data_IF_015698008446
#
_entry.id   IF_015698008446
#
_cell.length_a   1.000
_cell.length_b   1.000
_cell.length_c   1.000
_cell.angle_alpha   90.00
_cell.angle_beta   90.00
_cell.angle_gamma   90.00
#
_symmetry.space_group_name_H-M   'P 1'
#
loop_
_entity.id
_entity.type
_entity.pdbx_description
1 polymer ?
#
# COMPACT_ATOMS: atom_id res chain seq x y z
N UNK A 1 1.70 -3.16 19.30
CA UNK A 1 1.17 -3.10 21.12
C UNK A 1 0.26 -2.55 21.61
N UNK A 2 -0.53 -3.04 22.69
CA UNK A 2 -1.97 -3.25 22.75
C UNK A 2 -2.69 -1.94 22.98
N UNK A 3 -1.82 -0.64 22.43
CA UNK A 3 -2.85 0.38 23.03
C UNK A 3 -2.04 1.19 22.05
N UNK A 4 -1.38 1.39 21.08
CA UNK A 4 -1.35 2.40 19.91
C UNK A 4 -2.24 2.94 19.19
N UNK A 5 -2.24 4.06 19.25
CA UNK A 5 -3.30 4.92 18.63
C UNK A 5 -3.12 4.67 16.86
N UNK A 6 -4.01 3.98 16.24
CA UNK A 6 -3.94 3.97 14.75
C UNK A 6 -4.93 4.91 13.58
N UNK A 7 -3.77 5.99 12.72
CA UNK A 7 -4.54 6.57 11.96
C UNK A 7 -4.87 6.14 10.43
N UNK A 8 -5.55 5.62 9.71
CA UNK A 8 -5.90 4.83 8.79
C UNK A 8 -6.03 6.29 7.84
N UNK A 9 -5.06 6.59 6.86
CA UNK A 9 -5.68 7.94 5.80
C UNK A 9 -5.36 6.92 4.54
N UNK A 10 -6.58 8.43 3.67
CA UNK A 10 -6.88 7.57 2.16
C UNK A 10 -6.75 9.10 1.19
N UNK A 11 -6.06 8.94 0.12
CA UNK A 11 -5.86 10.04 -0.84
C UNK A 11 -7.31 9.68 -1.72
N UNK A 12 -7.21 8.92 -2.41
CA UNK A 12 -8.64 8.34 -3.08
C UNK A 12 -9.89 8.30 -2.20
N UNK A 13 -11.21 8.42 -2.93
CA UNK A 13 -12.52 8.57 -2.16
C UNK A 13 -13.10 7.05 -2.15
N UNK A 14 -12.36 6.22 -2.97
CA UNK A 14 -12.90 4.86 -3.35
C UNK A 14 -12.47 4.01 -2.71
N UNK A 15 -10.99 4.21 -1.69
CA UNK A 15 -10.65 3.47 -0.76
C UNK A 15 -10.86 3.69 0.42
N UNK A 16 -11.34 5.22 0.64
CA UNK A 16 -11.94 5.62 1.78
C UNK A 16 -13.42 5.02 2.34
N UNK A 17 -14.08 5.06 1.19
CA UNK A 17 -15.56 4.91 1.31
C UNK A 17 -15.95 3.15 1.41
N UNK A 18 -14.90 2.14 0.78
CA UNK A 18 -14.63 0.62 1.36
C UNK A 18 -14.16 0.52 2.80
N UNK A 19 -13.39 1.32 3.31
CA UNK A 19 -12.51 1.27 4.70
C UNK A 19 -13.18 2.71 5.87
N UNK A 20 -14.00 3.54 5.55
CA UNK A 20 -14.63 4.36 6.75
C UNK A 20 -15.02 3.55 7.68
N UNK A 21 -15.36 2.45 8.06
CA UNK A 21 -16.31 1.87 9.07
C UNK A 21 -15.03 0.17 9.24
N UNK A 22 -13.83 0.55 9.02
CA UNK A 22 -13.03 -0.11 9.46
C UNK A 22 -12.28 -0.34 10.46
N UNK A 23 -12.88 -1.55 11.81
CA UNK A 23 -12.69 -1.17 13.15
C UNK A 23 -11.32 -1.57 13.98
N UNK A 24 -9.92 -1.60 12.71
CA UNK A 24 -8.70 -1.58 12.95
C UNK A 24 -7.76 -0.95 13.00
N UNK A 25 -9.03 0.48 13.40
CA UNK A 25 -8.39 1.38 12.98
C UNK A 25 -8.93 2.99 14.16
N UNK A 26 -8.48 3.49 14.85
CA UNK A 26 -9.03 4.68 16.19
C UNK A 26 -9.67 5.96 15.00
N UNK A 27 -8.80 6.09 14.12
CA UNK A 27 -9.16 7.43 13.01
C UNK A 27 -8.99 6.88 12.15
N UNK A 28 -10.40 7.50 11.11
CA UNK A 28 -9.37 6.79 9.34
C UNK A 28 -10.45 8.56 8.88
N UNK A 29 -9.72 8.63 7.68
CA UNK A 29 -10.26 10.23 6.90
C UNK A 29 -9.07 10.32 6.18
N UNK A 30 -9.25 11.59 5.24
CA UNK A 30 -8.23 11.80 3.87
C UNK A 30 -7.12 12.32 4.31
N UNK A 31 -6.16 11.76 3.23
CA UNK A 31 -5.24 12.69 3.73
C UNK A 31 -5.09 13.76 2.98
N UNK A 32 -4.87 15.34 3.85
CA UNK A 32 -4.54 16.55 2.75
C UNK A 32 -3.95 16.23 2.03
N UNK A 33 -3.88 17.46 0.84
CA UNK A 33 -3.21 17.52 -0.30
C UNK A 33 -1.58 17.77 0.09
N UNK A 34 -0.88 17.36 -0.66
CA UNK A 34 0.92 17.14 -0.06
C UNK A 34 1.24 18.69 -0.46
N UNK A 35 0.59 19.58 0.36
CA UNK A 35 1.66 20.74 0.40
C UNK A 35 2.39 21.09 1.54
N UNK A 36 2.92 21.86 2.00
CA UNK A 36 4.01 22.34 2.74
C UNK A 36 3.03 22.43 4.30
N UNK A 37 2.41 23.29 4.30
CA UNK A 37 1.83 23.63 5.35
C UNK A 37 0.55 22.52 5.59
N UNK A 38 -0.51 21.96 4.82
CA UNK A 38 -1.18 20.33 5.38
C UNK A 38 -0.07 19.68 5.90
N UNK A 39 1.18 19.04 4.97
CA UNK A 39 1.81 18.29 5.68
C UNK A 39 2.35 18.46 7.43
N UNK A 40 2.68 19.44 7.11
CA UNK A 40 3.14 20.28 8.50
C UNK A 40 2.28 19.93 9.69
N UNK A 41 1.06 20.75 9.36
CA UNK A 41 -0.30 20.37 10.37
C UNK A 41 -0.73 19.45 10.60
N UNK A 42 -0.52 18.27 9.90
CA UNK A 42 -1.12 17.08 9.91
C UNK A 42 -0.27 16.32 10.49
N UNK A 43 1.30 16.41 10.39
CA UNK A 43 2.17 15.67 11.40
C UNK A 43 2.45 16.31 12.64
N UNK A 44 2.20 16.96 12.99
CA UNK A 44 1.96 18.18 13.89
C UNK A 44 0.86 18.08 15.08
N UNK A 45 -0.32 17.89 14.68
CA UNK A 45 -1.31 16.90 15.50
C UNK A 45 -1.37 15.60 15.65
N UNK A 46 -0.75 15.06 14.67
CA UNK A 46 -0.71 13.57 14.98
C UNK A 46 0.36 13.20 15.54
N UNK A 47 1.47 13.46 15.55
CA UNK A 47 2.88 13.43 16.19
C UNK A 47 3.31 11.46 15.72
N UNK A 48 2.97 11.25 14.53
CA UNK A 48 3.35 9.79 14.65
C UNK A 48 4.40 9.79 14.88
N UNK A 49 4.78 8.31 15.83
CA UNK A 49 6.08 7.63 15.91
C UNK A 49 6.44 7.06 14.83
N UNK A 50 5.38 6.08 14.16
CA UNK A 50 5.85 5.14 12.84
C UNK A 50 4.69 5.73 12.06
N UNK A 51 5.18 5.76 11.05
CA UNK A 51 4.02 5.77 9.42
C UNK A 51 4.30 5.20 8.48
N UNK A 52 3.61 4.43 7.38
CA UNK A 52 3.42 3.48 6.71
C UNK A 52 2.96 3.84 5.38
N UNK A 53 3.78 4.09 4.16
CA UNK A 53 3.68 4.34 3.03
C UNK A 53 3.24 3.43 1.96
N UNK A 54 2.26 2.84 1.63
CA UNK A 54 1.87 2.01 0.68
C UNK A 54 2.01 2.09 -1.03
N UNK A 55 3.40 0.81 -1.58
CA UNK A 55 3.35 1.57 -3.47
C UNK A 55 3.63 2.51 -3.59
N UNK A 56 3.14 3.57 -4.21
CA UNK A 56 3.80 4.66 -5.15
C UNK A 56 3.78 5.40 -4.33
N UNK A 57 3.02 5.97 -3.16
CA UNK A 57 3.28 7.07 -2.16
C UNK A 57 4.46 7.75 -1.80
N UNK A 58 4.81 8.33 -3.05
CA UNK A 58 6.24 9.40 -2.18
C UNK A 58 5.44 10.67 -2.07
N UNK A 59 4.98 11.22 -1.26
CA UNK A 59 4.67 12.52 -0.91
C UNK A 59 5.88 13.36 -0.07
N UNK A 60 6.39 14.28 -0.98
CA UNK A 60 7.25 15.06 -0.65
C UNK A 60 7.12 16.01 0.81
N UNK A 61 6.15 16.42 0.82
CA UNK A 61 5.99 17.58 1.95
C UNK A 61 6.19 16.57 3.06
N UNK A 62 4.55 15.73 2.96
CA UNK A 62 4.98 14.36 4.24
C UNK A 62 6.08 13.99 4.67
N UNK A 63 6.77 13.09 3.65
CA UNK A 63 8.28 12.79 4.04
C UNK A 63 9.27 13.54 4.84
N UNK A 64 9.06 14.36 4.42
CA UNK A 64 9.73 16.11 4.85
C UNK A 64 9.51 16.27 6.62
N UNK A 65 8.31 16.27 6.67
CA UNK A 65 7.65 16.78 7.38
C UNK A 65 7.92 15.78 8.76
N UNK A 66 7.41 14.27 8.44
CA UNK A 66 7.91 13.24 9.19
C UNK A 66 9.05 13.21 9.83
N UNK A 67 10.31 13.18 8.54
CA UNK A 67 11.84 13.11 9.14
C UNK A 67 11.82 14.20 10.23
N UNK A 68 11.14 15.34 10.12
CA UNK A 68 11.41 16.58 11.47
C UNK A 68 10.88 16.09 12.53
N UNK A 69 10.02 15.66 12.24
CA UNK A 69 9.43 14.87 13.29
C UNK A 69 9.97 13.77 14.01
N UNK A 70 11.62 13.26 13.33
CA UNK A 70 11.86 12.01 13.89
C UNK A 70 10.86 11.14 13.43
N UNK A 71 9.73 10.88 13.17
CA UNK A 71 8.94 9.81 12.38
C UNK A 71 10.11 8.15 12.15
N UNK A 72 9.62 7.28 12.21
CA UNK A 72 10.12 6.11 11.66
C UNK A 72 9.23 5.66 9.89
N UNK A 73 9.54 5.99 9.01
CA UNK A 73 9.16 6.09 7.82
C UNK A 73 9.39 4.48 7.14
N UNK A 74 8.18 3.97 6.83
CA UNK A 74 8.20 3.10 5.91
C UNK A 74 7.63 2.67 4.72
N UNK A 75 8.27 2.14 3.85
CA UNK A 75 7.80 2.39 2.48
C UNK A 75 7.28 0.72 1.72
N UNK A 76 6.09 0.30 2.42
CA UNK A 76 5.80 -1.01 2.26
C UNK A 76 5.18 -1.37 0.24
N UNK A 77 5.41 -2.85 0.06
CA UNK A 77 5.04 -2.78 -1.53
C UNK A 77 5.30 -2.30 -2.76
N UNK A 78 6.75 -1.59 -1.93
CA UNK A 78 6.75 -0.70 -3.00
C UNK A 78 7.32 -0.93 -4.63
N UNK A 79 6.89 -0.86 -5.74
CA UNK A 79 7.72 -1.10 -7.55
C UNK A 79 8.05 -0.02 -8.16
N UNK A 80 9.21 -0.14 -8.59
CA UNK A 80 10.19 0.94 -9.12
C UNK A 80 10.42 0.72 -10.41
N UNK A 81 10.27 1.82 -11.28
CA UNK A 81 10.88 1.77 -12.71
C UNK A 81 11.70 2.81 -12.90
N UNK A 82 12.28 2.15 -13.89
CA UNK A 82 13.58 3.23 -14.54
C UNK A 82 12.98 4.49 -14.68
N UNK A 83 11.92 4.44 -15.78
CA UNK A 83 11.25 5.64 -16.20
C UNK A 83 11.23 6.46 -14.98
N UNK A 84 10.99 6.43 -13.69
CA UNK A 84 10.71 7.44 -12.86
C UNK A 84 11.10 8.65 -12.69
N UNK A 85 10.69 9.44 -12.07
CA UNK A 85 11.86 11.00 -11.94
C UNK A 85 13.07 10.41 -10.95
N UNK A 86 12.42 10.15 -9.82
CA UNK A 86 13.92 9.21 -8.94
C UNK A 86 15.17 9.01 -9.66
N UNK A 87 15.40 8.39 -10.67
CA UNK A 87 16.29 7.60 -11.49
C UNK A 87 16.69 8.49 -12.54
N UNK A 88 15.73 9.53 -13.19
CA UNK A 88 16.58 10.34 -13.97
C UNK A 88 17.34 11.68 -13.61
N UNK A 89 18.27 12.23 -14.54
CA UNK A 89 19.24 13.30 -14.29
C UNK A 89 19.10 14.47 -13.30
N UNK A 90 17.73 14.79 -13.15
CA UNK A 90 16.92 15.23 -11.95
C UNK A 90 16.36 14.91 -11.09
N UNK A 91 16.49 13.74 -10.87
CA UNK A 91 15.91 12.94 -9.79
C UNK A 91 16.84 13.49 -8.12
N UNK A 92 18.16 14.30 -8.52
CA UNK A 92 18.29 14.43 -7.03
C UNK A 92 17.36 15.23 -6.21
N UNK A 93 16.83 15.85 -7.16
CA UNK A 93 16.05 16.70 -6.28
C UNK A 93 14.81 15.71 -5.51
N UNK A 94 14.53 14.91 -5.61
CA UNK A 94 14.08 13.69 -4.47
C UNK A 94 14.88 13.01 -3.78
N UNK A 95 16.09 12.81 -3.85
CA UNK A 95 16.84 12.53 -2.29
C UNK A 95 16.43 12.90 -1.37
N UNK A 96 16.86 13.76 -0.72
CA UNK A 96 15.93 14.22 0.66
C UNK A 96 14.89 13.54 1.01
N UNK A 97 13.65 13.35 -0.03
CA UNK A 97 12.45 12.65 0.52
C UNK A 97 12.60 11.26 0.37
N UNK A 98 13.37 10.81 -0.40
CA UNK A 98 13.72 9.04 0.13
C UNK A 98 15.00 8.84 1.22
N UNK A 99 15.74 9.65 1.25
CA UNK A 99 16.20 9.95 2.79
C UNK A 99 15.62 9.91 3.90
N UNK A 100 14.44 10.61 3.91
CA UNK A 100 13.31 10.34 5.09
C UNK A 100 12.70 9.50 5.41
N UNK A 101 12.48 7.87 4.08
CA UNK A 101 12.60 6.72 4.44
C UNK A 101 13.46 5.70 5.53
N UNK A 102 13.04 5.29 6.45
CA UNK A 102 13.53 4.21 7.68
C UNK A 102 14.19 2.88 6.93
N UNK A 103 13.34 2.33 6.13
CA UNK A 103 13.06 1.59 5.58
C UNK A 103 11.90 1.02 3.99
N UNK A 104 12.66 0.31 3.13
CA UNK A 104 11.90 0.18 2.07
C UNK A 104 11.60 -1.40 1.84
N UNK A 105 10.56 -1.50 1.81
CA UNK A 105 10.03 -2.86 1.68
C UNK A 105 9.81 -3.37 0.09
N UNK A 106 10.53 -3.46 -0.90
CA UNK A 106 10.17 -3.51 -2.30
C UNK A 106 9.71 -5.05 -2.91
N UNK A 107 8.81 -4.72 -3.82
CA UNK A 107 7.99 -6.58 -4.66
C UNK A 107 8.93 -7.49 -5.00
N UNK A 108 10.12 -6.46 -5.54
CA UNK A 108 11.11 -7.27 -6.41
C UNK A 108 12.35 -6.98 -6.14
N UNK A 109 13.56 -7.50 -6.75
CA UNK A 109 15.13 -7.68 -7.14
C UNK A 109 15.48 -6.32 -7.88
N UNK A 110 14.16 -5.63 -9.17
CA UNK A 110 14.67 -5.24 -9.97
C UNK A 110 14.66 -3.94 -8.93
N UNK A 111 13.36 -3.35 -8.33
CA UNK A 111 12.95 -2.44 -7.26
C UNK A 111 14.23 -2.31 -6.70
N UNK A 112 14.80 -3.01 -6.00
CA UNK A 112 16.11 -2.90 -5.23
C UNK A 112 17.19 -2.62 -5.38
N UNK A 113 17.35 -3.00 -6.64
CA UNK A 113 18.63 -3.15 -7.19
C UNK A 113 18.64 -1.42 -8.36
N UNK A 114 17.72 -0.85 -8.63
CA UNK A 114 16.55 0.47 -8.79
C UNK A 114 17.75 1.28 -7.39
N UNK A 115 17.04 1.31 -6.57
CA UNK A 115 17.33 1.70 -4.96
C UNK A 115 19.06 2.13 -4.78
N UNK A 116 19.26 0.35 -4.79
CA UNK A 116 20.72 0.66 -4.62
C UNK A 116 22.18 1.54 -5.19
N UNK A 117 21.25 2.01 -6.89
CA UNK A 117 22.19 2.56 -8.09
C UNK A 117 21.99 3.87 -7.77
N UNK A 118 21.13 4.29 -6.93
CA UNK A 118 20.98 6.04 -6.97
C UNK A 118 21.30 6.17 -4.96
N UNK A 119 22.08 5.23 -4.59
CA UNK A 119 22.51 5.08 -2.92
C UNK A 119 22.32 4.59 -1.68
N UNK A 120 20.64 3.92 -2.01
CA UNK A 120 19.55 3.43 -1.02
C UNK A 120 20.19 2.17 -0.57
N UNK A 121 20.94 2.22 0.28
CA UNK A 121 21.26 0.46 1.07
C UNK A 121 20.17 -0.49 1.93
N UNK A 122 19.18 0.69 3.01
CA UNK A 122 17.97 0.49 3.67
C UNK A 122 16.77 -0.34 2.93
N UNK A 123 16.96 -1.12 2.03
CA UNK A 123 15.72 -2.20 0.98
C UNK A 123 15.99 -3.69 1.58
N UNK A 124 14.93 -4.16 1.45
CA UNK A 124 14.40 -5.85 1.71
C UNK A 124 13.43 -5.85 0.48
N UNK A 125 13.36 -6.77 -0.01
CA UNK A 125 12.67 -7.46 -1.79
C UNK A 125 11.69 -8.33 0.83
N UNK A 126 10.35 -7.70 -0.43
CA UNK A 126 9.21 -8.31 0.53
C UNK A 126 8.18 -8.60 -0.46
N UNK A 127 7.85 -8.73 -1.36
CA UNK A 127 7.00 -9.24 -1.97
C UNK A 127 5.53 -8.47 -2.62
N UNK A 128 4.69 -8.47 -2.87
CA UNK A 128 3.66 -7.68 -2.95
C UNK A 128 2.55 -7.92 -2.08
N UNK A 129 1.93 -7.47 -1.03
CA UNK A 129 0.86 -7.39 0.07
C UNK A 129 -0.17 -7.93 -0.62
N UNK A 130 -0.16 -8.13 -1.70
CA UNK A 130 -1.75 -8.71 -2.69
C UNK A 130 -1.73 -10.10 -2.73
N UNK A 131 -0.13 -10.77 -2.54
CA UNK A 131 -0.55 -12.33 -2.60
C UNK A 131 -0.79 -12.85 -1.25
N UNK A 132 -0.45 -12.05 -0.28
CA UNK A 132 -0.83 -12.66 1.42
C UNK A 132 -2.26 -12.45 1.76
N UNK A 133 -3.21 -11.57 0.68
CA UNK A 133 -4.32 -11.63 0.66
C UNK A 133 -5.00 -12.67 -0.07
N UNK A 134 -4.34 -13.08 -1.33
CA UNK A 134 -5.02 -13.89 -2.38
C UNK A 134 -4.62 -15.30 -1.17
N UNK A 135 -3.42 -15.82 -0.46
CA UNK A 135 -3.26 -17.05 0.51
C UNK A 135 -4.59 -17.08 1.78
N UNK A 136 -4.67 -15.95 2.11
CA UNK A 136 -5.58 -15.91 2.71
C UNK A 136 -6.77 -16.31 2.41
N UNK A 137 -7.22 -15.39 1.25
CA UNK A 137 -8.66 -16.13 0.78
C UNK A 137 -8.76 -17.94 0.75
N UNK A 138 -7.95 -18.13 -0.08
CA UNK A 138 -7.94 -19.84 0.05
C UNK A 138 -8.03 -20.66 0.73
N UNK A 139 -7.35 -19.84 2.27
CA UNK A 139 -7.63 -20.68 3.91
C UNK A 139 -9.13 -20.15 3.96
N UNK A 140 -10.34 -19.64 3.43
CA UNK A 140 -11.26 -19.31 4.04
C UNK A 140 -12.20 -20.49 3.40
N UNK A 141 -13.32 -20.78 3.83
CA UNK A 141 -14.47 -21.37 3.38
C UNK A 141 -14.98 -20.72 1.96
N UNK A 142 -14.89 -20.90 0.99
CA UNK A 142 -15.33 -20.03 -0.48
C UNK A 142 -16.71 -20.49 -1.18
N UNK A 143 -17.11 -21.50 -0.29
CA UNK A 143 -18.34 -22.28 -1.22
C UNK A 143 -19.30 -21.63 -1.02
N UNK A 144 -19.69 -21.60 -2.33
CA UNK A 144 -20.62 -20.22 -2.41
C UNK A 144 -22.32 -20.85 -2.86
N UNK A 145 -22.95 -21.46 -2.08
CA UNK A 145 -24.34 -21.84 -1.91
C UNK A 145 -25.28 -21.69 -3.38
N UNK A 146 -24.94 -20.75 -3.65
CA UNK A 146 -25.98 -20.51 -5.44
C UNK A 146 -24.96 -21.45 -6.34
N UNK A 147 -23.40 -20.94 -6.23
CA UNK A 147 -22.86 -22.21 -7.32
C UNK A 147 -22.83 -23.69 -7.07
N UNK A 148 -22.84 -23.86 -5.87
CA UNK A 148 -23.43 -25.45 -5.53
C UNK A 148 -24.79 -25.61 -5.95
N UNK A 149 -25.84 -25.44 -5.68
CA UNK A 149 -26.81 -24.56 -6.02
C UNK A 149 -26.93 -24.93 -7.45
N UNK A 150 -26.69 -24.67 -8.32
CA UNK A 150 -26.35 -24.31 -9.91
C UNK A 150 -25.82 -25.71 -10.46
N UNK A 151 -24.85 -25.96 -9.53
CA UNK A 151 -23.84 -27.27 -9.74
C UNK A 151 -24.71 -28.83 -9.57
N UNK A 152 -25.82 -29.10 -8.65
CA UNK A 152 -26.66 -29.89 -8.47
C UNK A 152 -27.78 -29.81 -9.49
N UNK A 153 -28.08 -28.70 -9.21
CA UNK A 153 -29.59 -28.80 -11.12
C UNK A 153 -29.04 -28.96 -12.12
N UNK A 154 -27.63 -29.33 -12.33
CA UNK A 154 -27.16 -29.71 -13.85
C UNK A 154 -26.82 -31.07 -13.33
N UNK A 155 -27.21 -31.44 -12.99
CA UNK A 155 -26.31 -33.09 -12.84
C UNK A 155 -27.32 -33.97 -13.61
N UNK A 156 -28.72 -33.51 -13.73
CA UNK A 156 -29.57 -34.04 -14.46
C UNK A 156 -29.70 -33.91 -16.31
N UNK A 157 -28.60 -33.23 -16.27
CA UNK A 157 -28.37 -32.72 -17.62
C UNK A 157 -27.46 -32.86 -18.72
N UNK A 158 -26.51 -33.97 -17.98
CA UNK A 158 -25.33 -34.44 -18.48
C UNK A 158 -24.10 -33.17 -18.99
N UNK A 159 -23.35 -33.14 -18.26
CA UNK A 159 -21.86 -32.24 -18.74
C UNK A 159 -22.28 -30.47 -18.91
N UNK A 160 -22.67 -30.20 -18.32
CA UNK A 160 -22.57 -28.80 -18.29
C UNK A 160 -21.10 -27.88 -18.58
N UNK A 161 -20.51 -27.82 -18.74
CA UNK A 161 -19.81 -27.06 -19.13
C UNK A 161 -19.87 -25.48 -18.40
N UNK A 162 -19.12 -25.60 -17.33
CA UNK A 162 -19.25 -23.78 -16.88
C UNK A 162 -18.31 -22.96 -17.04
N UNK A 163 -18.46 -21.79 -17.90
CA UNK A 163 -17.30 -20.91 -18.31
C UNK A 163 -17.69 -19.75 -17.28
N UNK A 164 -16.78 -19.34 -16.46
CA UNK A 164 -16.71 -18.26 -15.31
C UNK A 164 -15.72 -17.64 -16.15
N UNK A 165 -16.80 -16.22 -17.14
CA UNK A 165 -15.62 -14.77 -16.93
C UNK A 165 -15.92 -13.94 -16.04
N UNK A 166 -14.52 -13.88 -15.15
CA UNK A 166 -13.71 -13.12 -14.44
C UNK A 166 -13.83 -11.39 -15.12
N UNK A 167 -14.14 -10.59 -14.31
CA UNK A 167 -13.63 -8.99 -15.22
C UNK A 167 -12.21 -9.05 -15.40
N UNK A 168 -11.44 -8.79 -16.26
CA UNK A 168 -10.53 -8.42 -16.77
C UNK A 168 -10.20 -6.64 -16.82
N UNK A 169 -9.67 -6.52 -15.82
CA UNK A 169 -9.33 -4.49 -16.19
C UNK A 169 -8.01 -4.59 -16.68
#
# INVERSE_FOLDING_TARGET
EPHSFIALTFFSPSGYEVRKNYTGADWIGYLPLDTYFNARKFVQILQPAEAIFVKYEFWMNYFLQLKNNKTKLFCISVILREEQRFFKWHGFVWKPTLKAVTHFFVQNESSKTLLKSIGFTNVKVSGDTRFDRVVSILERDNTLDFIEQFRDSSTSLGKTKMVVIGSSW
#
